data_IF_926991518342
#
_entry.id   IF_926991518342
#
_cell.length_a   1.000
_cell.length_b   1.000
_cell.length_c   1.000
_cell.angle_alpha   90.00
_cell.angle_beta   90.00
_cell.angle_gamma   90.00
#
_symmetry.space_group_name_H-M   'P 1'
#
loop_
_entity.id
_entity.type
_entity.pdbx_description
1 polymer ?
#
# COMPACT_ATOMS: atom_id res chain seq x y z
N UNK A 1 -15.34 21.30 8.53
CA UNK A 1 -14.65 21.80 7.73
C UNK A 1 -13.11 21.43 7.45
N UNK A 2 -12.63 20.85 7.33
CA UNK A 2 -11.07 20.29 7.26
C UNK A 2 -10.32 20.92 5.96
N UNK A 3 -9.40 21.59 6.07
CA UNK A 3 -9.03 22.25 5.45
C UNK A 3 -7.72 21.30 4.24
N UNK A 4 -7.48 21.57 3.34
CA UNK A 4 -6.80 20.52 2.76
C UNK A 4 -5.12 20.41 3.25
N UNK A 5 -4.57 19.39 3.61
CA UNK A 5 -3.15 19.82 3.39
C UNK A 5 -2.65 18.99 2.06
N UNK A 6 -2.57 19.81 0.92
CA UNK A 6 -2.10 19.52 -0.41
C UNK A 6 -1.34 20.67 -1.03
N UNK A 7 -0.47 21.37 -0.38
CA UNK A 7 0.14 22.69 -0.52
C UNK A 7 1.60 22.35 0.25
N UNK A 8 2.51 21.69 0.23
CA UNK A 8 3.70 21.66 1.31
C UNK A 8 4.69 21.15 -0.28
N UNK A 9 4.06 20.92 -1.39
CA UNK A 9 5.18 20.42 -2.68
C UNK A 9 5.06 21.69 -3.60
N UNK A 10 4.33 22.28 -3.46
CA UNK A 10 5.01 23.82 -4.34
C UNK A 10 5.99 25.18 -3.74
N UNK A 11 6.16 24.62 -2.48
CA UNK A 11 6.96 26.32 -1.15
C UNK A 11 8.61 25.27 -1.51
N UNK A 12 8.24 24.73 -1.58
CA UNK A 12 10.09 23.78 -1.49
C UNK A 12 11.00 24.58 -2.54
N UNK A 13 12.04 25.56 -2.27
CA UNK A 13 12.82 26.31 -3.11
C UNK A 13 13.69 25.66 -3.85
N UNK A 14 14.18 24.45 -3.42
CA UNK A 14 15.26 23.38 -4.00
C UNK A 14 14.49 22.69 -5.19
N UNK A 15 13.29 22.52 -4.67
CA UNK A 15 12.22 21.89 -6.33
C UNK A 15 12.19 22.81 -6.89
N UNK A 16 12.09 24.05 -6.64
CA UNK A 16 12.33 25.30 -7.94
C UNK A 16 13.18 25.53 -8.97
N UNK A 17 14.06 25.30 -7.84
CA UNK A 17 15.83 25.67 -8.88
C UNK A 17 15.83 24.64 -9.48
N UNK A 18 15.92 23.21 -9.51
CA UNK A 18 15.71 21.86 -9.86
C UNK A 18 14.74 21.97 -11.32
N UNK A 19 13.56 22.55 -11.03
CA UNK A 19 12.69 22.84 -12.34
C UNK A 19 13.08 23.81 -13.20
N UNK A 20 13.63 24.69 -13.00
CA UNK A 20 14.55 25.61 -13.44
C UNK A 20 15.70 25.53 -14.63
N UNK A 21 16.46 24.88 -13.83
CA UNK A 21 18.06 23.89 -14.31
C UNK A 21 17.61 23.46 -15.36
N UNK A 22 16.42 22.06 -15.16
CA UNK A 22 16.07 21.26 -16.31
C UNK A 22 15.30 22.09 -17.78
N UNK A 23 14.57 23.32 -17.35
CA UNK A 23 13.90 23.76 -18.32
C UNK A 23 14.75 23.91 -19.20
N UNK A 24 16.03 25.12 -18.61
CA UNK A 24 17.15 25.77 -19.02
C UNK A 24 17.72 24.59 -19.82
N UNK A 25 18.31 23.65 -19.62
CA UNK A 25 18.88 22.18 -19.85
C UNK A 25 18.63 21.74 -21.18
N UNK A 26 17.51 21.79 -21.07
CA UNK A 26 16.01 21.73 -22.53
C UNK A 26 16.51 22.41 -23.32
N UNK A 27 16.46 23.94 -23.21
CA UNK A 27 16.23 24.77 -24.40
C UNK A 27 17.76 25.00 -24.72
N UNK A 28 18.63 24.51 -24.05
CA UNK A 28 20.56 25.02 -23.93
C UNK A 28 20.23 23.82 -25.19
N UNK A 29 20.13 22.77 -25.10
CA UNK A 29 20.43 21.37 -26.13
C UNK A 29 20.14 21.78 -27.14
N UNK A 30 18.16 22.15 -27.33
CA UNK A 30 17.34 22.47 -28.09
C UNK A 30 18.08 23.48 -29.30
N UNK A 31 19.14 24.58 -28.85
CA UNK A 31 19.76 25.54 -29.31
C UNK A 31 20.76 25.08 -30.08
N UNK A 32 21.42 23.66 -30.07
CA UNK A 32 22.92 22.98 -30.34
C UNK A 32 22.25 21.62 -31.31
N UNK A 33 21.25 21.26 -31.02
CA UNK A 33 21.36 20.05 -31.75
C UNK A 33 20.24 19.33 -32.47
N UNK A 34 19.36 20.43 -32.63
CA UNK A 34 17.98 20.01 -33.73
C UNK A 34 16.90 18.97 -32.81
N UNK A 35 15.99 18.89 -33.16
CA UNK A 35 14.71 18.18 -32.79
C UNK A 35 14.97 16.65 -32.83
N UNK A 36 15.96 15.90 -33.26
CA UNK A 36 16.15 14.43 -32.57
C UNK A 36 16.72 14.60 -31.26
N UNK A 37 17.45 15.43 -31.36
CA UNK A 37 18.33 15.53 -29.67
C UNK A 37 17.39 15.77 -28.64
N UNK A 38 16.19 16.58 -28.65
CA UNK A 38 15.22 17.29 -27.68
C UNK A 38 14.59 15.54 -27.56
N UNK A 39 14.44 14.46 -28.55
CA UNK A 39 13.37 13.48 -27.96
C UNK A 39 14.36 12.62 -27.11
N UNK A 40 15.93 12.89 -27.26
CA UNK A 40 16.71 12.13 -26.39
C UNK A 40 16.64 12.23 -25.33
N UNK A 41 17.06 13.21 -25.02
CA UNK A 41 16.95 14.51 -23.83
C UNK A 41 16.17 14.17 -22.79
N UNK A 42 14.76 14.23 -23.50
CA UNK A 42 13.29 14.22 -22.62
C UNK A 42 12.98 12.69 -22.28
N UNK A 43 13.47 11.00 -23.08
CA UNK A 43 13.58 10.00 -22.58
C UNK A 43 14.67 9.88 -21.09
N UNK A 44 15.93 10.72 -21.52
CA UNK A 44 16.80 10.56 -20.68
C UNK A 44 16.28 11.18 -19.01
N UNK A 45 15.44 12.21 -19.21
CA UNK A 45 14.71 12.71 -18.21
C UNK A 45 14.06 11.73 -17.56
N UNK A 46 12.89 11.43 -18.39
CA UNK A 46 11.55 10.60 -18.16
C UNK A 46 12.66 9.41 -17.73
N UNK A 47 13.66 8.75 -17.83
CA UNK A 47 14.39 7.37 -17.32
C UNK A 47 15.20 8.27 -15.99
N UNK A 48 15.78 8.51 -16.28
CA UNK A 48 16.18 9.47 -14.24
C UNK A 48 14.90 9.66 -13.84
N UNK A 49 14.11 10.25 -14.38
CA UNK A 49 12.96 10.57 -13.15
C UNK A 49 11.95 9.52 -12.51
N UNK A 50 11.70 8.20 -13.43
CA UNK A 50 11.64 7.03 -13.22
C UNK A 50 12.77 6.57 -12.05
N UNK A 51 13.81 6.62 -11.99
CA UNK A 51 14.83 5.52 -11.41
C UNK A 51 14.71 6.57 -9.82
N UNK A 52 14.63 7.79 -9.82
CA UNK A 52 14.44 8.88 -8.57
C UNK A 52 13.18 8.31 -8.19
N UNK A 53 12.41 8.25 -8.90
CA UNK A 53 10.87 7.81 -8.49
C UNK A 53 10.67 6.35 -7.72
N UNK A 54 11.16 4.98 -8.66
CA UNK A 54 11.43 3.87 -8.23
C UNK A 54 12.41 3.97 -7.21
N UNK A 55 13.60 4.78 -6.75
CA UNK A 55 14.38 4.91 -5.46
C UNK A 55 13.94 5.05 -4.79
N UNK A 56 12.70 6.31 -4.76
CA UNK A 56 11.80 6.29 -3.40
C UNK A 56 10.78 5.58 -2.82
N UNK A 57 10.72 4.15 -3.73
CA UNK A 57 9.94 3.05 -3.26
C UNK A 57 11.18 1.98 -2.70
N UNK A 58 11.08 2.68 -1.24
CA UNK A 58 11.76 1.39 -0.11
C UNK A 58 13.39 1.29 -0.61
N UNK A 59 13.67 2.28 0.30
CA UNK A 59 15.42 2.66 0.70
C UNK A 59 15.05 1.58 2.19
N UNK A 60 14.78 0.78 2.41
CA UNK A 60 15.18 0.32 3.58
C UNK A 60 16.68 0.13 3.72
N UNK A 61 17.32 1.29 4.67
CA UNK A 61 18.89 1.89 4.84
C UNK A 61 19.58 0.67 5.67
N UNK A 62 20.25 -0.09 4.71
CA UNK A 62 20.97 -1.20 5.09
C UNK A 62 22.62 -0.66 4.98
N UNK A 63 22.25 0.83 6.13
CA UNK A 63 23.45 0.47 6.71
C UNK A 63 23.75 -0.18 7.80
N UNK A 64 24.86 -0.49 8.08
CA UNK A 64 25.49 -1.71 8.88
C UNK A 64 25.12 -0.86 10.65
N UNK A 65 23.69 -1.23 11.14
CA UNK A 65 22.96 -1.00 11.62
C UNK A 65 23.50 -2.74 13.12
N UNK A 66 24.62 -2.37 13.62
CA UNK A 66 24.35 -3.06 14.97
C UNK A 66 23.04 -3.65 15.49
N UNK A 67 22.71 -5.08 15.10
CA UNK A 67 21.67 -5.28 15.46
C UNK A 67 20.91 -4.71 16.76
N UNK A 68 20.12 -3.96 17.03
CA UNK A 68 19.25 -3.66 18.26
C UNK A 68 18.34 -4.35 17.47
N UNK A 69 17.81 -5.83 18.43
CA UNK A 69 17.16 -6.77 18.48
C UNK A 69 15.54 -5.55 19.30
N UNK A 70 14.88 -4.66 18.43
CA UNK A 70 13.64 -4.49 18.56
C UNK A 70 12.81 -5.24 17.50
N UNK A 71 12.24 -6.27 18.18
CA UNK A 71 11.43 -7.23 17.44
C UNK A 71 10.13 -6.50 17.16
N UNK A 72 9.78 -5.63 15.90
CA UNK A 72 8.81 -5.37 15.65
C UNK A 72 7.30 -6.30 15.54
N UNK A 73 6.78 -6.02 16.94
CA UNK A 73 5.87 -6.72 17.12
C UNK A 73 4.19 -6.50 16.62
N UNK A 74 3.75 -6.87 15.67
CA UNK A 74 2.69 -6.56 14.79
C UNK A 74 1.87 -7.55 15.41
N UNK A 75 0.90 -6.81 15.60
CA UNK A 75 -0.74 -7.49 15.58
C UNK A 75 -1.48 -7.85 14.22
N UNK A 76 -1.77 -8.43 14.02
CA UNK A 76 -3.04 -9.31 12.74
C UNK A 76 -4.10 -9.25 12.73
N UNK A 77 -4.77 -8.75 11.71
CA UNK A 77 -6.10 -9.06 11.45
C UNK A 77 -6.50 -9.94 9.96
N UNK A 78 -7.06 -11.12 10.01
CA UNK A 78 -7.48 -12.09 9.42
C UNK A 78 -9.01 -12.14 9.03
N UNK A 79 -9.09 -11.58 8.13
CA UNK A 79 -10.45 -11.39 7.46
C UNK A 79 -11.05 -12.84 6.06
N UNK A 80 -12.30 -13.33 6.52
CA UNK A 80 -12.04 -14.95 6.00
C UNK A 80 -13.53 -14.11 5.57
N UNK A 81 -14.11 -15.37 4.15
CA UNK A 81 -15.55 -14.98 3.92
C UNK A 81 -15.23 -16.40 2.80
N UNK A 82 -16.65 -17.32 3.18
CA UNK A 82 -17.37 -18.39 2.38
C UNK A 82 -16.94 -17.99 0.19
N UNK A 83 -15.97 -18.42 -0.59
CA UNK A 83 -16.45 -18.54 -1.51
C UNK A 83 -17.92 -18.99 -2.45
N UNK A 84 -18.65 -18.06 -2.76
CA UNK A 84 -19.96 -18.14 -3.19
C UNK A 84 -20.26 -19.33 -4.45
N UNK A 85 -20.84 -20.52 -3.72
CA UNK A 85 -20.96 -21.87 -4.87
C UNK A 85 -21.42 -21.55 -6.51
N UNK A 86 -21.98 -20.09 -6.86
CA UNK A 86 -21.90 -19.31 -8.07
C UNK A 86 -20.65 -18.99 -8.44
N UNK A 87 -19.71 -18.14 -8.29
CA UNK A 87 -19.13 -17.85 -8.45
C UNK A 87 -17.81 -18.86 -9.15
N UNK A 88 -17.50 -17.77 -10.60
CA UNK A 88 -16.22 -19.11 -11.38
C UNK A 88 -15.04 -19.10 -10.21
N UNK A 89 -14.33 -19.84 -10.40
CA UNK A 89 -12.46 -19.50 -9.97
C UNK A 89 -12.00 -18.20 -10.13
N UNK A 90 -12.08 -17.74 -11.21
CA UNK A 90 -11.83 -16.37 -11.88
C UNK A 90 -11.99 -14.99 -11.17
N UNK A 91 -13.91 -15.34 -11.07
CA UNK A 91 -14.46 -14.47 -10.56
C UNK A 91 -13.88 -14.05 -9.02
N UNK A 92 -14.33 -15.15 -8.55
CA UNK A 92 -13.67 -15.23 -6.65
C UNK A 92 -12.68 -14.42 -6.10
N UNK A 93 -11.39 -15.10 -7.18
CA UNK A 93 -9.99 -14.39 -7.59
C UNK A 93 -9.99 -13.32 -7.59
N UNK A 94 -10.73 -12.42 -8.48
CA UNK A 94 -11.03 -10.99 -8.93
C UNK A 94 -11.45 -10.34 -7.75
N UNK A 95 -12.11 -10.65 -7.22
CA UNK A 95 -13.19 -10.40 -6.04
C UNK A 95 -12.22 -10.11 -4.57
N UNK A 96 -11.72 -11.72 -4.88
CA UNK A 96 -10.46 -11.50 -3.41
C UNK A 96 -9.30 -10.04 -3.63
N UNK A 97 -8.77 -10.14 -4.85
CA UNK A 97 -8.08 -8.84 -5.26
C UNK A 97 -8.46 -7.54 -5.00
N UNK A 98 -9.53 -7.46 -5.29
CA UNK A 98 -10.09 -5.72 -5.33
C UNK A 98 -10.62 -5.94 -3.83
N UNK A 99 -10.75 -7.08 -2.69
CA UNK A 99 -10.82 -6.71 -1.15
C UNK A 99 -9.59 -6.37 -0.59
N UNK A 100 -8.35 -6.99 -1.64
CA UNK A 100 -7.45 -6.98 -0.67
C UNK A 100 -6.60 -5.44 -1.05
N UNK A 101 -6.60 -5.23 -2.47
CA UNK A 101 -5.97 -3.93 -2.60
C UNK A 101 -6.81 -3.06 -2.03
N UNK A 102 -8.18 -2.74 -1.55
CA UNK A 102 -8.88 -2.06 -0.72
C UNK A 102 -8.84 -1.79 0.71
N UNK A 103 -8.05 -2.59 1.58
CA UNK A 103 -7.62 -2.91 2.61
C UNK A 103 -6.33 -2.49 2.76
N UNK A 104 -5.68 -2.99 1.53
CA UNK A 104 -4.11 -2.52 1.57
C UNK A 104 -3.85 -0.95 1.52
N UNK A 105 -4.70 -0.26 0.13
CA UNK A 105 -4.53 1.39 0.16
C UNK A 105 -4.97 1.86 1.60
N UNK A 106 -5.95 1.74 2.29
CA UNK A 106 -6.55 2.20 2.84
C UNK A 106 -5.81 2.15 4.67
N UNK A 107 -4.86 0.86 4.32
CA UNK A 107 -3.60 0.81 5.70
C UNK A 107 -2.98 1.40 5.53
N UNK A 108 -2.35 1.59 4.16
CA UNK A 108 -1.03 2.11 3.55
C UNK A 108 -1.16 3.71 3.66
N UNK A 109 -2.17 4.38 3.35
CA UNK A 109 -2.70 5.63 3.27
C UNK A 109 -2.90 5.69 4.43
N UNK A 110 -2.91 5.17 6.04
CA UNK A 110 -3.42 5.91 7.27
C UNK A 110 -2.54 5.25 8.01
N UNK A 111 -0.70 4.71 7.14
CA UNK A 111 0.14 4.29 8.13
C UNK A 111 -0.12 2.95 9.16
N UNK A 112 -1.34 2.76 8.92
CA UNK A 112 -1.87 1.62 9.85
C UNK A 112 -1.26 0.00 10.01
N UNK A 113 -0.81 -0.17 8.85
CA UNK A 113 -0.55 -1.54 9.07
C UNK A 113 -0.25 -1.46 7.01
N UNK A 114 -0.27 -2.79 6.74
CA UNK A 114 0.09 -3.18 5.57
C UNK A 114 -0.96 -4.90 5.23
N UNK A 115 -0.86 -5.47 3.82
CA UNK A 115 -1.00 -6.77 3.41
C UNK A 115 -0.48 -7.19 2.97
N UNK A 116 -0.28 -8.54 3.81
CA UNK A 116 1.05 -9.46 3.14
C UNK A 116 0.39 -9.77 2.48
N UNK A 117 -0.86 -10.62 2.04
CA UNK A 117 -0.97 -11.45 1.18
C UNK A 117 -2.85 -12.29 1.50
N UNK A 118 -3.10 -12.97 0.14
CA UNK A 118 -4.44 -13.52 0.54
C UNK A 118 -4.42 -14.95 -0.10
N UNK A 119 -5.31 -15.90 0.69
CA UNK A 119 -5.51 -17.35 0.13
C UNK A 119 -6.82 -17.41 -0.61
N UNK A 120 -6.83 -18.25 -1.81
CA UNK A 120 -7.95 -18.92 -2.27
C UNK A 120 -8.35 -20.44 -2.29
N UNK A 121 -8.93 -20.19 -0.99
CA UNK A 121 -9.01 -21.98 -0.51
C UNK A 121 -10.87 -22.44 -1.57
N UNK A 122 -10.66 -23.85 -1.75
CA UNK A 122 -11.78 -24.17 -2.48
C UNK A 122 -13.24 -23.69 -1.92
N UNK A 123 -13.28 -23.27 -0.74
CA UNK A 123 -14.86 -22.83 0.61
C UNK A 123 -14.20 -21.66 1.06
N UNK A 124 -13.27 -21.34 1.27
CA UNK A 124 -12.68 -19.94 1.92
C UNK A 124 -11.89 -18.95 1.25
N UNK A 125 -12.03 -18.03 1.09
CA UNK A 125 -11.12 -16.72 0.84
C UNK A 125 -10.86 -15.91 2.21
N UNK A 126 -9.41 -15.76 2.16
CA UNK A 126 -8.42 -15.32 3.44
C UNK A 126 -7.75 -14.19 2.52
N UNK A 127 -7.75 -13.22 3.84
CA UNK A 127 -6.97 -11.85 3.46
C UNK A 127 -6.22 -11.70 5.17
N UNK A 128 -4.82 -11.94 4.89
CA UNK A 128 -4.11 -11.26 6.17
C UNK A 128 -3.48 -9.94 6.33
N UNK A 129 -3.46 -9.01 6.90
CA UNK A 129 -3.24 -8.08 7.48
C UNK A 129 -2.68 -7.56 8.50
N UNK A 130 -1.62 -7.02 9.15
CA UNK A 130 -0.34 -6.70 10.03
C UNK A 130 -0.54 -5.24 10.11
N UNK A 131 -0.13 -5.08 11.54
CA UNK A 131 0.25 -3.51 11.66
C UNK A 131 0.16 -3.48 13.33
N UNK A 132 0.74 -1.95 13.51
CA UNK A 132 1.05 -1.92 15.21
C UNK A 132 -0.29 -1.99 16.53
N UNK A 133 -1.39 -2.16 15.37
CA UNK A 133 -2.71 -2.51 16.17
C UNK A 133 -3.72 -2.98 15.23
N UNK A 134 -4.36 -4.18 16.14
CA UNK A 134 -5.41 -4.87 15.05
C UNK A 134 -6.61 -4.06 15.72
N UNK A 135 -7.15 -3.17 16.66
CA UNK A 135 -7.97 -2.45 16.66
C UNK A 135 -7.94 -1.54 15.80
N UNK A 136 -7.36 -0.48 15.48
CA UNK A 136 -6.56 0.40 14.35
C UNK A 136 -7.27 0.42 12.68
N UNK A 137 -6.54 -1.14 12.91
CA UNK A 137 -6.84 -1.86 11.22
C UNK A 137 -8.33 -2.18 10.83
N UNK A 138 -8.79 -3.07 12.50
CA UNK A 138 -10.10 -3.27 12.17
C UNK A 138 -11.15 -1.73 12.01
N UNK A 139 -11.04 -1.38 12.61
CA UNK A 139 -11.87 0.38 12.81
C UNK A 139 -11.68 0.98 11.45
N UNK A 140 -10.52 1.05 10.10
CA UNK A 140 -10.11 1.74 8.90
C UNK A 140 -10.78 0.77 7.80
N UNK A 141 -10.84 -0.41 8.12
CA UNK A 141 -11.46 -1.71 7.25
C UNK A 141 -12.47 -1.89 7.17
N UNK A 142 -13.32 -1.81 8.31
CA UNK A 142 -14.57 -2.26 8.76
C UNK A 142 -15.72 -1.40 7.93
N UNK A 143 -15.90 -0.17 7.68
CA UNK A 143 -16.16 0.37 6.14
C UNK A 143 -16.73 -0.61 4.94
N UNK A 144 -15.22 -0.94 4.18
CA UNK A 144 -14.73 -1.82 3.57
C UNK A 144 -15.68 -2.84 3.36
N UNK A 145 -15.42 -3.46 4.61
CA UNK A 145 -16.02 -5.01 4.78
C UNK A 145 -17.67 -4.55 4.67
N UNK A 146 -18.04 -3.54 5.39
CA UNK A 146 -19.68 -3.26 5.13
C UNK A 146 -20.05 -3.17 3.99
N UNK A 147 -19.53 -2.25 2.92
CA UNK A 147 -20.05 -2.40 1.33
C UNK A 147 -19.18 -3.69 0.49
N UNK A 148 -18.52 -4.57 1.11
CA UNK A 148 -18.73 -5.84 0.76
C UNK A 148 -19.58 -6.56 0.42
N UNK A 149 -19.81 -7.34 -0.55
CA UNK A 149 -21.35 -8.13 -1.26
C UNK A 149 -21.15 -9.71 -0.52
N UNK A 150 -20.11 -10.31 -0.53
CA UNK A 150 -20.29 -11.19 0.30
C UNK A 150 -20.55 -11.32 1.82
N UNK A 151 -21.82 -12.35 2.23
CA UNK A 151 -21.83 -12.96 4.05
C UNK A 151 -21.88 -13.90 3.77
N UNK A 152 -21.69 -14.58 5.34
CA UNK A 152 -20.85 -13.96 5.91
C UNK A 152 -19.38 -13.30 6.13
N UNK A 153 -19.06 -12.08 6.59
CA UNK A 153 -17.59 -12.16 6.87
C UNK A 153 -16.99 -11.89 8.11
N UNK A 154 -15.83 -13.21 8.12
CA UNK A 154 -16.03 -13.37 9.84
C UNK A 154 -14.19 -12.74 9.51
N UNK A 155 -13.63 -11.81 11.08
CA UNK A 155 -12.66 -11.01 11.12
C UNK A 155 -12.03 -11.78 12.72
N UNK A 156 -10.93 -11.74 12.49
CA UNK A 156 -10.51 -12.31 14.06
C UNK A 156 -8.95 -11.51 13.86
N UNK A 157 -9.33 -10.43 15.05
CA UNK A 157 -8.22 -10.04 15.76
C UNK A 157 -7.21 -10.49 16.46
N UNK A 158 -5.99 -10.65 16.22
CA UNK A 158 -5.22 -11.08 17.24
C UNK A 158 -4.31 -10.31 17.78
N UNK A 159 -3.75 -9.99 18.96
CA UNK A 159 -2.81 -9.03 19.99
C UNK A 159 -2.01 -10.08 20.14
N UNK A 160 -0.80 -9.73 19.79
CA UNK A 160 0.49 -10.24 19.81
C UNK A 160 0.90 -10.86 18.44
N UNK A 161 2.28 -11.53 18.44
CA UNK A 161 2.93 -11.60 17.08
C UNK A 161 2.40 -12.78 16.50
N UNK A 162 2.33 -13.09 15.22
CA UNK A 162 2.08 -14.48 14.68
C UNK A 162 2.60 -15.72 15.15
N UNK A 163 3.78 -15.79 16.17
CA UNK A 163 4.53 -16.79 16.45
C UNK A 163 3.78 -17.54 17.66
N UNK A 164 3.44 -16.22 18.62
CA UNK A 164 2.99 -16.32 19.63
C UNK A 164 1.87 -17.29 20.34
N UNK A 165 1.65 -18.60 20.33
CA UNK A 165 0.74 -19.28 20.87
C UNK A 165 -0.28 -18.90 21.70
N UNK A 166 0.26 -18.07 22.33
CA UNK A 166 -0.60 -17.29 23.88
C UNK A 166 -1.49 -16.34 23.42
N UNK A 167 -1.58 -15.69 22.05
CA UNK A 167 -1.73 -14.39 21.58
C UNK A 167 -2.89 -14.24 21.85
N UNK A 168 -3.83 -13.58 22.53
CA UNK A 168 -5.47 -13.06 22.41
C UNK A 168 -6.05 -12.98 21.38
N UNK A 169 -7.07 -13.47 20.84
CA UNK A 169 -7.82 -13.44 19.58
C UNK A 169 -8.94 -12.97 20.04
N UNK A 170 -9.97 -12.15 18.98
CA UNK A 170 -11.31 -11.97 19.37
C UNK A 170 -11.68 -11.80 17.75
N UNK A 171 -12.82 -13.22 17.75
CA UNK A 171 -13.56 -12.98 16.63
C UNK A 171 -14.78 -12.06 16.66
N UNK A 172 -15.04 -11.47 15.28
CA UNK A 172 -15.65 -11.01 14.93
C UNK A 172 -16.74 -11.33 13.16
N UNK A 173 -17.99 -10.99 13.71
CA UNK A 173 -19.19 -11.60 12.52
C UNK A 173 -19.96 -10.53 11.53
N UNK A 174 -18.95 -10.22 10.63
CA UNK A 174 -20.27 -9.28 10.06
C UNK A 174 -21.13 -9.95 9.14
N UNK A 175 -22.37 -9.72 9.82
CA UNK A 175 -24.10 -10.24 8.95
C UNK A 175 -24.42 -8.85 8.21
N UNK A 176 -25.60 -9.46 7.28
CA UNK A 176 -26.34 -8.44 6.64
C UNK A 176 -27.41 -7.41 8.03
#
# INVERSE_FOLDING_TARGET
MKRTKNIEVLTNPKLWLFLIVAVLLVLYIDSIYGEVARYAVLVIILIVAHLLFSSKQGKYKTLGAEKTDIEEKYEAIVVSYKTPNNLSAQDGMKQLYELEDKIGDTLSSHGAGFVDGHDLGEKECIVYSYGNSADQIYSLIKPILHDFSVRPINVTLRYGEASDPHAKQVFKTIRK
#
